data_IF_294908488032
#
_entry.id   IF_294908488032
#
_cell.length_a   1.000
_cell.length_b   1.000
_cell.length_c   1.000
_cell.angle_alpha   90.00
_cell.angle_beta   90.00
_cell.angle_gamma   90.00
#
_symmetry.space_group_name_H-M   'P 1'
#
loop_
_entity.id
_entity.type
_entity.pdbx_description
1 polymer ?
#
# COMPACT_ATOMS: atom_id res chain seq x y z
N UNK A 1 20.86 6.13 13.09
CA UNK A 1 19.53 5.85 12.86
C UNK A 1 18.82 5.47 11.83
N UNK A 2 17.68 5.03 11.28
CA UNK A 2 17.54 5.03 10.45
C UNK A 2 16.38 4.05 10.28
N UNK A 3 14.89 4.82 9.36
CA UNK A 3 13.85 4.13 9.76
C UNK A 3 14.15 2.44 8.60
N UNK A 4 13.76 1.53 9.38
CA UNK A 4 14.08 0.18 8.60
C UNK A 4 12.63 -0.47 8.31
N UNK A 5 11.70 -0.63 8.66
CA UNK A 5 10.28 -1.32 7.87
C UNK A 5 9.22 0.11 8.97
N UNK A 6 8.42 0.44 8.12
CA UNK A 6 6.87 0.64 8.50
C UNK A 6 5.93 -0.33 8.45
N UNK A 7 4.62 -0.38 8.74
CA UNK A 7 3.86 -1.31 9.02
C UNK A 7 2.31 -0.68 8.29
N UNK A 8 1.87 -1.41 7.49
CA UNK A 8 0.67 -1.14 6.95
C UNK A 8 -0.25 -2.46 7.43
N UNK A 9 -1.72 -2.22 8.37
CA UNK A 9 -2.46 -3.23 8.92
C UNK A 9 -3.60 -3.97 7.60
N UNK A 10 -3.48 -5.15 7.14
CA UNK A 10 -4.18 -5.89 6.06
C UNK A 10 -4.79 -7.08 6.73
N UNK A 11 -6.44 -7.39 6.27
CA UNK A 11 -6.83 -7.97 6.44
C UNK A 11 -7.13 -9.65 6.63
N UNK A 12 -6.21 -9.69 5.22
CA UNK A 12 -5.51 -11.53 4.76
C UNK A 12 -4.21 -11.00 3.86
N UNK A 13 -3.44 -11.69 4.52
CA UNK A 13 -1.37 -11.66 4.17
C UNK A 13 -1.25 -12.19 2.96
N UNK A 14 -2.30 -13.19 2.41
CA UNK A 14 -2.36 -13.79 1.02
C UNK A 14 -2.66 -13.27 -0.01
N UNK A 15 -4.06 -12.15 0.22
CA UNK A 15 -4.63 -11.22 -0.68
C UNK A 15 -3.73 -10.09 -0.79
N UNK A 16 -3.14 -9.58 0.36
CA UNK A 16 -2.29 -8.44 0.30
C UNK A 16 -0.70 -8.56 -0.77
N UNK A 17 -0.48 -10.26 -0.01
CA UNK A 17 1.04 -9.88 -0.62
C UNK A 17 0.97 -10.24 -2.53
N UNK A 18 -0.53 -11.05 -3.16
CA UNK A 18 -1.00 -11.05 -4.49
C UNK A 18 -0.80 -9.58 -4.61
N UNK A 19 -1.82 -8.60 -4.51
CA UNK A 19 -1.63 -6.90 -4.84
C UNK A 19 -0.96 -6.25 -4.50
N UNK A 20 -0.24 -6.22 -3.41
CA UNK A 20 0.91 -5.33 -3.32
C UNK A 20 2.39 -5.97 -4.29
N UNK A 21 2.56 -6.93 -4.34
CA UNK A 21 3.68 -7.44 -5.56
C UNK A 21 3.17 -7.54 -6.73
N UNK A 22 2.18 -8.37 -6.93
CA UNK A 22 1.33 -8.78 -8.44
C UNK A 22 0.94 -7.31 -8.88
N UNK A 23 -0.16 -6.58 -8.06
CA UNK A 23 -0.21 -5.43 -9.18
C UNK A 23 0.21 -4.31 -8.76
N UNK A 24 0.57 -3.81 -7.66
CA UNK A 24 1.07 -2.63 -7.44
C UNK A 24 2.53 -2.76 -7.84
N UNK A 25 3.52 -3.75 -7.98
CA UNK A 25 4.44 -4.17 -8.33
C UNK A 25 5.94 -4.02 -7.29
N UNK A 26 5.70 -3.78 -6.23
CA UNK A 26 6.42 -3.98 -4.85
C UNK A 26 7.05 -5.12 -4.78
N UNK A 27 8.33 -5.39 -4.62
CA UNK A 27 8.76 -7.12 -4.68
C UNK A 27 8.74 -7.79 -3.37
N UNK A 28 8.44 -8.70 -2.96
CA UNK A 28 8.85 -9.58 -1.85
C UNK A 28 10.29 -9.93 -1.17
N UNK A 29 10.42 -9.77 0.29
CA UNK A 29 11.70 -9.28 1.19
C UNK A 29 11.65 -10.36 1.86
N UNK A 30 10.55 -10.36 3.11
CA UNK A 30 10.76 -11.43 4.14
C UNK A 30 8.83 -11.95 3.89
N UNK A 31 9.49 -13.03 4.05
CA UNK A 31 8.13 -14.32 4.26
C UNK A 31 8.06 -15.32 4.98
N UNK A 32 8.03 -14.90 6.53
CA UNK A 32 8.82 -16.18 7.58
C UNK A 32 7.61 -16.41 8.29
N UNK A 33 7.19 -17.63 8.81
CA UNK A 33 6.59 -17.90 9.81
C UNK A 33 6.63 -17.29 11.06
N UNK A 34 5.82 -16.84 11.92
CA UNK A 34 6.20 -16.30 13.08
C UNK A 34 4.63 -16.51 13.94
N UNK A 35 4.51 -17.23 14.81
CA UNK A 35 3.39 -17.60 15.41
C UNK A 35 2.32 -18.23 14.65
N UNK A 36 1.30 -17.61 14.32
CA UNK A 36 -0.24 -17.89 13.69
C UNK A 36 0.23 -17.30 12.35
N UNK A 37 1.07 -15.99 12.32
CA UNK A 37 1.05 -15.74 11.23
C UNK A 37 2.39 -15.24 10.69
N UNK A 38 2.60 -14.62 9.73
CA UNK A 38 3.94 -14.00 8.54
C UNK A 38 4.70 -12.82 8.79
N UNK A 39 5.47 -12.76 8.89
CA UNK A 39 6.33 -11.45 9.03
C UNK A 39 6.92 -11.27 7.59
N UNK A 40 5.66 -10.92 6.98
CA UNK A 40 5.98 -10.70 5.54
C UNK A 40 5.92 -8.80 5.12
N UNK A 41 7.01 -8.58 4.39
CA UNK A 41 7.56 -7.79 3.99
C UNK A 41 7.57 -7.42 2.35
N UNK A 42 7.70 -6.05 1.74
CA UNK A 42 7.90 -5.75 1.03
C UNK A 42 8.31 -4.70 0.41
N UNK A 43 9.60 -4.73 -0.43
CA UNK A 43 9.96 -3.21 -0.66
C UNK A 43 10.17 -2.41 -2.14
N UNK A 44 10.62 -1.67 -2.40
CA UNK A 44 10.23 -0.66 -3.69
C UNK A 44 11.45 -1.77 -4.64
N UNK A 45 10.92 -1.93 -5.90
CA UNK A 45 11.59 -2.75 -6.78
C UNK A 45 12.96 -1.94 -7.24
N UNK A 46 13.11 -0.90 -7.14
CA UNK A 46 14.18 0.50 -7.17
C UNK A 46 14.78 0.66 -5.93
N UNK A 47 14.30 -0.10 -4.92
CA UNK A 47 14.74 0.40 -3.77
C UNK A 47 15.26 -0.85 -2.49
N UNK A 48 15.98 -2.33 -3.17
CA UNK A 48 15.49 -3.64 -2.48
C UNK A 48 16.52 -3.47 -1.38
N UNK A 49 17.20 -3.15 -0.50
CA UNK A 49 17.83 -2.51 0.71
C UNK A 49 17.50 -1.46 1.36
N UNK A 50 16.22 -0.88 0.81
CA UNK A 50 15.79 0.41 1.37
C UNK A 50 14.87 -0.37 2.09
N UNK A 51 13.66 0.49 2.92
CA UNK A 51 12.61 0.85 4.27
C UNK A 51 11.81 -0.39 3.25
N UNK A 52 11.74 -1.42 4.14
CA UNK A 52 10.72 -2.20 4.52
C UNK A 52 9.41 -2.15 4.76
N UNK A 53 8.18 -2.61 3.99
CA UNK A 53 6.51 -2.17 4.12
C UNK A 53 6.38 -3.41 4.77
N UNK A 54 6.16 -3.75 6.17
CA UNK A 54 5.21 -4.79 6.66
C UNK A 54 3.64 -4.71 6.21
N UNK A 55 3.64 -6.07 5.58
CA UNK A 55 2.18 -6.42 5.40
C UNK A 55 1.69 -7.14 6.64
N UNK A 56 0.83 -6.40 8.31
CA UNK A 56 0.79 -6.58 9.07
C UNK A 56 -0.57 -7.15 9.58
N UNK A 57 -0.61 -8.33 9.98
CA UNK A 57 -2.17 -8.76 10.32
C UNK A 57 -2.89 -7.79 11.27
N UNK A 58 -4.30 -7.58 11.12
CA UNK A 58 -4.81 -6.99 12.11
C UNK A 58 -5.92 -7.34 13.01
N UNK A 59 -5.04 -8.17 13.48
CA UNK A 59 -5.68 -9.22 14.20
C UNK A 59 -5.73 -8.19 16.05
N UNK A 60 -5.28 -7.32 16.07
CA UNK A 60 -5.08 -6.69 17.43
C UNK A 60 -6.65 -5.75 17.60
N UNK A 61 -7.15 -5.73 18.40
CA UNK A 61 -8.36 -5.27 18.72
C UNK A 61 -8.28 -3.94 18.18
N UNK A 62 -7.44 -3.03 18.54
CA UNK A 62 -7.50 -1.77 17.59
C UNK A 62 -7.30 -1.59 16.14
N UNK A 63 -6.74 -2.49 15.72
CA UNK A 63 -6.71 -2.54 14.18
C UNK A 63 -7.78 -1.92 13.47
N UNK A 64 -8.87 -3.01 13.50
CA UNK A 64 -10.38 -2.90 12.52
C UNK A 64 -10.75 -1.67 13.03
N UNK A 65 -11.22 -1.39 13.69
CA UNK A 65 -11.48 -0.02 13.96
C UNK A 65 -11.06 1.08 13.13
N UNK A 66 -9.71 1.34 13.49
CA UNK A 66 -8.91 2.42 13.15
C UNK A 66 -8.97 2.10 11.56
N UNK A 67 -8.52 0.91 11.00
CA UNK A 67 -8.82 0.94 9.40
C UNK A 67 -9.93 1.27 9.14
N UNK A 68 -11.40 1.22 9.27
CA UNK A 68 -12.90 1.02 9.10
C UNK A 68 -12.86 2.74 9.05
N UNK A 69 -12.14 4.03 10.73
CA UNK A 69 -12.46 4.97 10.51
C UNK A 69 -11.37 5.49 9.10
N UNK A 70 -10.47 5.48 8.88
CA UNK A 70 -9.59 5.72 8.08
C UNK A 70 -10.53 6.00 6.49
N UNK A 71 -10.83 4.68 6.31
CA UNK A 71 -11.02 4.27 5.38
C UNK A 71 -12.58 4.79 4.86
N UNK A 72 -13.15 5.07 5.71
CA UNK A 72 -14.66 5.62 5.80
C UNK A 72 -14.34 7.61 5.63
N UNK A 73 -13.07 7.99 6.47
CA UNK A 73 -13.34 8.90 6.02
C UNK A 73 -12.05 9.71 5.29
N UNK A 74 -11.73 8.55 4.17
CA UNK A 74 -11.09 8.93 2.67
C UNK A 74 -9.72 9.30 3.41
N UNK A 75 -9.23 8.84 4.12
CA UNK A 75 -7.70 8.79 4.27
C UNK A 75 -6.85 8.20 4.33
N UNK A 76 -5.78 7.90 3.01
CA UNK A 76 -5.15 6.93 2.88
C UNK A 76 -4.35 6.40 4.12
N UNK A 77 -3.83 5.11 4.13
CA UNK A 77 -2.55 4.69 5.21
C UNK A 77 -1.56 4.74 5.13
N UNK A 78 -1.54 5.04 3.71
CA UNK A 78 0.22 5.24 2.98
C UNK A 78 -0.09 5.82 1.77
N UNK A 79 1.36 6.21 1.48
CA UNK A 79 1.60 6.85 0.35
C UNK A 79 2.74 6.81 -0.30
N UNK A 80 2.64 5.84 -1.84
CA UNK A 80 3.67 5.60 -2.71
C UNK A 80 3.84 6.59 -3.67
N UNK A 81 5.34 7.06 -3.89
CA UNK A 81 5.60 7.96 -5.11
C UNK A 81 6.12 7.44 -6.08
N UNK A 82 5.20 7.66 -7.81
CA UNK A 82 5.62 7.48 -8.61
C UNK A 82 6.20 8.25 -9.55
N UNK A 83 6.95 7.82 -10.51
CA UNK A 83 7.25 8.53 -11.63
C UNK A 83 6.35 8.98 -12.53
N UNK A 84 5.03 8.87 -13.48
CA UNK A 84 4.02 9.06 -14.16
C UNK A 84 2.80 8.70 -13.08
N UNK A 85 2.23 9.14 -12.53
CA UNK A 85 0.97 9.14 -12.42
C UNK A 85 0.20 8.60 -13.18
N UNK A 86 -0.23 9.25 -14.40
CA UNK A 86 -1.34 8.91 -15.74
C UNK A 86 -0.91 7.56 -15.99
N UNK A 87 0.16 7.01 -16.21
CA UNK A 87 0.43 6.12 -16.97
C UNK A 87 0.53 4.95 -15.77
N UNK A 88 0.69 5.20 -14.54
CA UNK A 88 0.09 4.18 -13.32
C UNK A 88 -1.01 4.09 -13.25
N UNK A 89 -1.88 4.91 -13.33
CA UNK A 89 -3.32 5.11 -13.22
C UNK A 89 -3.84 4.02 -14.39
N UNK A 90 -3.66 4.59 -15.36
CA UNK A 90 -4.23 3.60 -16.72
C UNK A 90 -3.65 2.23 -16.48
N UNK A 91 -2.59 1.61 -16.34
CA UNK A 91 -2.23 0.61 -16.03
C UNK A 91 -3.11 -0.35 -14.96
N UNK A 92 -3.22 0.56 -13.75
CA UNK A 92 -3.91 -0.38 -12.36
C UNK A 92 -5.35 -0.64 -12.90
N UNK A 93 -6.08 0.94 -13.53
CA UNK A 93 -7.26 0.65 -14.01
C UNK A 93 -7.40 -0.83 -14.95
N UNK A 94 -6.61 -0.74 -15.50
CA UNK A 94 -6.91 -2.03 -16.74
C UNK A 94 -6.55 -3.47 -16.03
N UNK A 95 -6.23 -3.64 -14.76
CA UNK A 95 -5.98 -4.21 -14.15
C UNK A 95 -7.20 -4.57 -13.02
N UNK A 96 -8.40 -3.68 -13.02
CA UNK A 96 -9.41 -3.80 -12.29
C UNK A 96 -9.26 -2.82 -11.06
N UNK A 97 -7.95 -2.56 -10.80
CA UNK A 97 -8.09 -1.44 -9.30
C UNK A 97 -9.02 -0.43 -9.40
N UNK A 98 -9.38 -0.59 -8.12
CA UNK A 98 -10.97 0.57 -8.00
C UNK A 98 -9.75 1.91 -7.33
N UNK A 99 -10.47 2.95 -7.79
CA UNK A 99 -9.85 4.19 -7.52
C UNK A 99 -11.05 5.04 -6.99
N UNK A 100 -10.63 5.74 -5.79
CA UNK A 100 -12.01 6.78 -4.69
C UNK A 100 -11.69 7.83 -5.34
N UNK A 101 -10.14 8.31 -6.06
CA UNK A 101 -9.68 9.70 -6.20
C UNK A 101 -8.92 9.41 -7.67
N UNK A 102 -9.03 9.87 -8.70
CA UNK A 102 -8.72 9.71 -10.22
C UNK A 102 -7.03 11.02 -9.61
N UNK A 103 -6.08 10.37 -10.99
CA UNK A 103 -5.29 11.54 -11.05
C UNK A 103 -5.72 12.96 -10.78
N UNK A 104 -4.90 13.78 -9.82
CA UNK A 104 -5.44 15.83 -9.74
C UNK A 104 -4.44 15.97 -9.36
N UNK A 105 -4.50 17.43 -9.54
CA UNK A 105 -3.19 18.45 -9.03
C UNK A 105 -3.77 18.74 -8.11
N UNK A 106 -2.94 18.77 -6.77
CA UNK A 106 -2.48 18.84 -6.04
C UNK A 106 -1.55 19.69 -4.73
N UNK A 107 -1.66 21.12 -5.85
CA UNK A 107 -0.37 22.13 -5.05
C UNK A 107 0.96 21.31 -5.98
N UNK A 108 1.95 21.28 -5.01
CA UNK A 108 3.09 20.87 -5.49
C UNK A 108 3.58 19.16 -5.97
N UNK A 109 2.29 18.62 -5.97
CA UNK A 109 2.22 17.63 -6.18
C UNK A 109 1.08 16.86 -6.91
N UNK A 110 0.80 15.84 -7.66
CA UNK A 110 0.11 15.27 -8.10
C UNK A 110 -0.23 14.12 -7.74
N UNK A 111 -1.45 13.49 -7.38
CA UNK A 111 -2.31 12.42 -6.34
C UNK A 111 -3.32 11.71 -6.79
N UNK A 112 -3.26 10.36 -6.51
CA UNK A 112 -4.04 9.53 -6.95
C UNK A 112 -4.90 8.36 -5.83
N UNK A 113 -6.13 7.71 -5.28
CA UNK A 113 -6.05 7.00 -4.46
C UNK A 113 -6.95 5.71 -4.55
N UNK A 114 -6.34 4.78 -4.32
CA UNK A 114 -6.68 3.98 -4.69
C UNK A 114 -7.27 2.56 -3.29
N UNK A 115 -8.01 1.51 -3.58
CA UNK A 115 -8.62 0.68 -3.02
C UNK A 115 -7.88 -0.38 -2.84
N UNK A 116 -6.72 -1.13 -1.60
CA UNK A 116 -5.71 -1.97 -1.60
C UNK A 116 -6.68 -3.83 -1.51
N UNK A 117 -8.05 -3.70 -1.54
CA UNK A 117 -8.80 -4.46 -1.47
C UNK A 117 -8.67 -5.39 0.19
N UNK A 118 -7.80 -4.59 0.94
CA UNK A 118 -7.11 -5.65 2.53
C UNK A 118 -7.94 -4.46 3.63
N UNK A 119 -8.51 -3.56 3.19
CA UNK A 119 -9.24 -2.58 4.29
C UNK A 119 -8.51 -1.03 4.14
N UNK A 120 -8.05 -0.89 3.12
CA UNK A 120 -7.16 0.77 3.04
C UNK A 120 -7.38 1.36 2.04
N UNK A 121 -7.47 2.21 1.66
CA UNK A 121 -7.01 3.47 0.98
C UNK A 121 -5.11 3.63 0.54
N UNK A 122 -5.06 3.73 -0.19
CA UNK A 122 -3.21 4.04 -0.40
C UNK A 122 -3.29 5.09 -1.86
N UNK A 123 -2.46 6.22 -1.24
CA UNK A 123 -2.26 7.56 -2.35
C UNK A 123 -0.95 7.19 -2.91
N UNK A 124 -1.11 6.78 -4.63
CA UNK A 124 -0.16 7.10 -5.37
C UNK A 124 -0.01 8.71 -5.73
N UNK A 125 1.29 9.35 -5.71
CA UNK A 125 2.23 10.75 -5.55
C UNK A 125 2.87 10.86 -6.46
N UNK A 126 3.09 11.59 -7.66
CA UNK A 126 4.15 11.88 -8.41
C UNK A 126 4.26 13.50 -7.72
N UNK A 127 5.78 13.95 -8.12
CA UNK A 127 6.21 15.23 -7.81
C UNK A 127 6.29 16.04 -8.93
N UNK A 128 5.69 16.93 -8.72
CA UNK A 128 6.03 18.07 -9.96
C UNK A 128 7.45 18.36 -10.31
#
# INVERSE_FOLDING_TARGET
MRIYVTSIFVDDQDKALAFYTGTLGFRLKNNVPVGGFRWLTVVSKDQPDGTELLLEPSHHRAAGPYKQALYEDGIPAASFQVDDLDAEFARLDALGVRFTLAPMDAGPVRVAVLDDTCGNLVQLMQMK
#
